data_IF_146395478128
#
_entry.id   IF_146395478128
#
_cell.length_a   1.000
_cell.length_b   1.000
_cell.length_c   1.000
_cell.angle_alpha   90.00
_cell.angle_beta   90.00
_cell.angle_gamma   90.00
#
_symmetry.space_group_name_H-M   'P 1'
#
loop_
_entity.id
_entity.type
_entity.pdbx_description
1 polymer ?
#
# COMPACT_ATOMS: atom_id res chain seq x y z
N UNK A 1 1.43 12.85 22.71
CA UNK A 1 0.64 12.17 22.31
C UNK A 1 1.29 11.29 21.48
N UNK A 2 1.09 9.99 21.47
CA UNK A 2 2.10 8.74 21.26
C UNK A 2 0.51 8.52 19.39
N UNK A 3 1.17 8.09 18.39
CA UNK A 3 0.78 7.61 17.22
C UNK A 3 1.51 6.95 17.14
N UNK A 4 0.50 5.73 15.83
CA UNK A 4 1.04 4.87 14.92
C UNK A 4 1.50 5.64 13.62
N UNK A 5 2.29 5.11 13.08
CA UNK A 5 2.55 5.65 11.58
C UNK A 5 2.78 4.08 10.68
N UNK A 6 1.57 3.67 9.78
CA UNK A 6 1.86 2.59 9.66
C UNK A 6 1.52 2.54 7.87
N UNK A 7 2.52 2.92 7.30
CA UNK A 7 2.10 2.90 5.38
C UNK A 7 2.54 1.78 5.23
N UNK A 8 1.06 1.25 3.91
CA UNK A 8 1.06 0.12 3.45
C UNK A 8 0.87 -0.33 1.80
N UNK A 9 1.20 -1.02 1.30
CA UNK A 9 1.03 -1.52 -0.08
C UNK A 9 0.75 -2.73 -0.22
N UNK A 10 -0.42 -3.14 -0.82
CA UNK A 10 -0.81 -4.53 -0.89
C UNK A 10 -1.34 -4.59 -2.63
N UNK A 11 -1.65 -6.56 -3.03
CA UNK A 11 -1.85 -6.79 -4.03
C UNK A 11 -2.91 -7.42 -3.76
N UNK A 12 -4.45 -6.79 -3.30
CA UNK A 12 -5.53 -7.66 -3.09
C UNK A 12 -6.52 -7.53 -4.33
N UNK A 13 -6.16 -8.66 -4.58
CA UNK A 13 -7.51 -9.41 -6.36
C UNK A 13 -8.50 -8.79 -6.49
N UNK A 14 -9.33 -8.57 -5.13
CA UNK A 14 -10.96 -8.31 -5.55
C UNK A 14 -10.68 -6.63 -5.57
N UNK A 15 -9.64 -5.86 -4.92
CA UNK A 15 -9.96 -4.47 -5.37
C UNK A 15 -8.69 -4.19 -6.36
N UNK A 16 -8.02 -5.02 -7.27
CA UNK A 16 -7.80 -4.87 -8.12
C UNK A 16 -8.36 -5.31 -9.55
N UNK A 17 -9.03 -6.59 -9.27
CA UNK A 17 -9.88 -7.25 -10.53
C UNK A 17 -10.79 -6.01 -11.38
N UNK A 18 -11.28 -5.35 -10.90
CA UNK A 18 -12.29 -4.14 -12.04
C UNK A 18 -11.38 -3.30 -12.54
N UNK A 19 -9.88 -3.20 -12.25
CA UNK A 19 -9.27 -2.61 -13.35
C UNK A 19 -8.28 -2.96 -14.32
N UNK A 20 -8.48 -4.16 -14.20
CA UNK A 20 -7.98 -4.66 -15.20
C UNK A 20 -9.04 -4.84 -16.64
N UNK A 21 -10.12 -4.31 -16.65
CA UNK A 21 -11.08 -4.08 -17.56
C UNK A 21 -11.07 -2.47 -17.08
N UNK A 22 -11.53 -1.86 -18.34
CA UNK A 22 -11.57 -0.31 -18.79
C UNK A 22 -10.53 0.48 -19.05
N UNK A 23 -10.28 1.90 -19.30
CA UNK A 23 -9.95 2.62 -20.05
C UNK A 23 -8.68 2.76 -19.35
N UNK A 24 -8.28 2.23 -17.54
CA UNK A 24 -6.99 2.80 -16.97
C UNK A 24 -6.06 1.49 -16.71
N UNK A 25 -6.54 0.31 -17.41
CA UNK A 25 -6.05 -0.76 -17.53
C UNK A 25 -4.83 -0.78 -18.03
N UNK A 26 -4.12 0.20 -18.87
CA UNK A 26 -3.05 -0.08 -19.55
C UNK A 26 -2.43 0.81 -18.83
N UNK A 27 -2.60 1.55 -17.80
CA UNK A 27 -1.39 1.90 -16.61
C UNK A 27 -0.93 0.98 -15.43
N UNK A 28 -1.61 -0.36 -15.26
CA UNK A 28 -1.19 -1.23 -14.35
C UNK A 28 -0.20 -2.08 -15.14
N UNK A 29 1.20 -2.56 -14.60
CA UNK A 29 2.15 -3.46 -15.38
C UNK A 29 1.46 -4.37 -14.60
N UNK A 30 0.77 -5.05 -15.35
CA UNK A 30 0.09 -6.28 -14.39
C UNK A 30 0.87 -8.03 -14.14
N UNK A 31 2.10 -7.45 -15.83
CA UNK A 31 3.38 -8.47 -14.91
C UNK A 31 3.47 -8.68 -13.77
N UNK A 32 3.93 -7.67 -13.53
CA UNK A 32 4.75 -6.84 -12.25
C UNK A 32 3.72 -7.20 -11.15
N UNK A 33 2.32 -7.09 -11.29
CA UNK A 33 1.37 -6.94 -10.29
C UNK A 33 1.45 -8.60 -9.76
N UNK A 34 0.89 -9.76 -11.12
CA UNK A 34 0.96 -10.76 -11.18
C UNK A 34 2.26 -11.64 -10.45
N UNK A 35 3.69 -11.25 -10.31
CA UNK A 35 4.75 -11.45 -9.54
C UNK A 35 4.97 -11.52 -8.56
N UNK A 36 4.35 -10.23 -7.85
CA UNK A 36 4.63 -9.65 -6.67
C UNK A 36 3.22 -10.30 -5.65
N UNK A 37 1.85 -10.52 -6.03
CA UNK A 37 0.73 -10.86 -5.75
C UNK A 37 0.97 -11.81 -4.81
N UNK A 38 1.64 -12.85 -4.89
CA UNK A 38 1.76 -13.99 -4.12
C UNK A 38 2.55 -13.70 -2.69
N UNK A 39 3.42 -12.49 -2.77
CA UNK A 39 3.68 -11.86 -1.43
C UNK A 39 2.53 -11.18 -0.53
N UNK A 40 1.52 -10.99 -1.16
CA UNK A 40 0.62 -10.79 -0.40
C UNK A 40 0.76 -8.97 -0.52
N UNK A 41 1.05 -8.37 0.70
CA UNK A 41 1.58 -7.13 0.98
C UNK A 41 2.45 -6.79 1.80
N UNK A 42 2.53 -5.43 2.67
CA UNK A 42 4.09 -4.89 3.14
C UNK A 42 3.12 -4.17 3.94
N UNK A 43 3.39 -3.80 5.59
CA UNK A 43 3.40 -3.02 6.26
C UNK A 43 4.04 -2.62 7.24
N UNK A 44 4.79 -1.48 7.06
CA UNK A 44 6.03 -1.39 7.99
C UNK A 44 5.04 -0.32 9.36
N UNK A 45 5.28 -0.56 11.15
CA UNK A 45 4.62 0.65 11.40
C UNK A 45 5.84 0.54 12.91
N UNK A 46 5.81 2.10 13.31
CA UNK A 46 6.11 2.30 14.09
C UNK A 46 5.46 3.23 15.30
N UNK A 47 5.88 3.42 16.31
CA UNK A 47 4.95 4.44 17.36
C UNK A 47 5.59 5.56 17.54
N UNK A 48 5.56 6.12 17.29
CA UNK A 48 5.97 7.85 17.53
C UNK A 48 5.82 8.60 18.55
N UNK A 49 6.25 9.24 19.23
CA UNK A 49 5.98 10.36 20.55
C UNK A 49 5.91 11.71 19.68
N UNK A 50 4.79 12.38 19.57
CA UNK A 50 4.47 13.96 19.23
C UNK A 50 5.01 14.86 20.98
N UNK A 51 6.23 15.25 20.18
CA UNK A 51 6.72 16.27 21.49
C UNK A 51 6.79 17.24 20.95
N UNK A 52 6.72 18.60 21.73
CA UNK A 52 6.61 19.81 21.48
C UNK A 52 7.81 20.16 21.18
N UNK A 53 8.25 20.90 19.79
CA UNK A 53 9.65 21.17 19.67
C UNK A 53 9.60 22.25 20.86
N UNK A 54 11.10 22.19 21.89
CA UNK A 54 11.41 23.66 22.88
C UNK A 54 11.88 24.15 22.57
N UNK A 55 11.82 25.58 21.39
CA UNK A 55 12.95 26.42 21.17
C UNK A 55 13.55 27.05 22.24
#
# INVERSE_FOLDING_TARGET
MVLTIEPGIYFIESLLAPWREGQFSKHFNWEKIDALKPFGGIRIEDNVVGSRKRY
#
